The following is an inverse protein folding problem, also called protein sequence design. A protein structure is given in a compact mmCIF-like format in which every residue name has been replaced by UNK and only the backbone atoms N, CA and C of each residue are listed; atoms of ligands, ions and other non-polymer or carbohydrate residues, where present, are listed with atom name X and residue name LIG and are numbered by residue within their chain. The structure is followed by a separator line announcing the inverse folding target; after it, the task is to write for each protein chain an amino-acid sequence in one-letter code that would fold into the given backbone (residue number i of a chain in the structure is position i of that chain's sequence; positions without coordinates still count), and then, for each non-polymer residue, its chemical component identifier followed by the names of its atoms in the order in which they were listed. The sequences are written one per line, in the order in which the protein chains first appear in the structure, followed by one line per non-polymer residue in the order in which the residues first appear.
data_IF_290174966794
#
_entry.id   IF_290174966794
#
_cell.length_a   1.000
_cell.length_b   1.000
_cell.length_c   1.000
_cell.angle_alpha   90.00
_cell.angle_beta   90.00
_cell.angle_gamma   90.00
#
_symmetry.space_group_name_H-M   'P 1'
#
loop_
_entity.id
_entity.type
_entity.pdbx_description
1 polymer ?
#
# COMPACT_ATOMS: atom_id res chain seq x y z
N UNK A 1 -13.15 7.79 -0.06
CA UNK A 1 -11.71 8.14 0.82
C UNK A 1 -11.09 6.76 1.08
N UNK A 2 -9.88 6.34 0.54
CA UNK A 2 -9.81 5.74 -0.08
C UNK A 2 -8.44 5.24 0.42
N UNK A 3 -8.64 3.60 1.08
CA UNK A 3 -7.44 3.30 2.05
C UNK A 3 -5.66 3.63 2.14
N UNK A 4 -5.71 3.62 0.67
CA UNK A 4 -4.49 4.51 0.01
C UNK A 4 -4.53 5.82 0.22
N UNK A 5 -5.32 6.47 0.02
CA UNK A 5 -5.37 7.54 0.51
C UNK A 5 -4.08 8.30 2.06
N UNK A 6 -4.82 7.53 3.27
CA UNK A 6 -4.26 7.24 4.49
C UNK A 6 -2.72 6.55 4.35
N UNK A 7 -2.58 5.69 3.36
CA UNK A 7 -1.28 5.57 3.47
C UNK A 7 -0.08 6.34 2.88
N UNK A 8 -0.90 6.68 1.72
CA UNK A 8 0.22 8.15 1.22
C UNK A 8 0.29 9.29 2.22
N UNK A 9 -0.64 9.80 2.50
CA UNK A 9 -0.72 10.64 3.96
C UNK A 9 0.15 10.38 5.33
N UNK A 10 0.44 9.19 5.35
CA UNK A 10 1.46 8.41 6.32
C UNK A 10 2.58 8.67 5.89
N UNK A 11 3.12 8.02 4.52
CA UNK A 11 4.48 8.00 4.35
C UNK A 11 4.78 9.75 3.88
N UNK A 12 4.00 10.44 3.47
CA UNK A 12 4.15 11.54 3.52
C UNK A 12 4.53 12.88 4.34
N UNK A 13 4.37 11.86 5.41
CA UNK A 13 4.65 12.76 6.54
C UNK A 13 6.28 12.14 7.48
N UNK A 14 6.24 10.91 7.01
CA UNK A 14 7.82 10.19 7.67
C UNK A 14 8.82 11.00 6.93
N UNK A 15 10.12 11.56 7.66
CA UNK A 15 11.40 11.72 6.91
C UNK A 15 11.79 10.83 6.08
N UNK A 16 13.03 11.06 5.31
CA UNK A 16 13.45 10.06 4.39
C UNK A 16 13.96 8.71 4.45
N UNK A 17 14.58 9.24 5.75
CA UNK A 17 15.10 7.96 6.17
C UNK A 17 14.33 7.07 6.91
N UNK A 18 13.21 7.17 7.36
CA UNK A 18 12.37 6.35 8.51
C UNK A 18 11.56 5.78 7.14
N UNK A 19 11.37 6.75 5.90
CA UNK A 19 10.39 6.39 4.85
C UNK A 19 11.17 4.99 4.63
N UNK A 20 12.24 5.34 3.96
CA UNK A 20 13.26 4.10 3.65
C UNK A 20 13.00 2.47 4.13
N UNK A 21 13.39 2.85 5.62
CA UNK A 21 13.59 1.51 6.19
C UNK A 21 12.10 1.04 6.30
N UNK A 22 10.84 1.96 6.97
CA UNK A 22 9.44 1.43 6.63
C UNK A 22 9.20 0.62 5.28
N UNK A 23 9.67 1.51 3.65
CA UNK A 23 8.96 1.47 2.85
C UNK A 23 10.02 -0.52 2.27
N UNK A 24 11.00 -0.17 2.66
CA UNK A 24 11.68 -1.80 2.66
C UNK A 24 11.35 -2.59 3.53
N UNK A 25 11.05 -2.39 4.53
CA UNK A 25 10.66 -3.90 5.42
C UNK A 25 9.40 -4.29 5.06
N UNK A 26 8.39 -3.09 4.65
CA UNK A 26 7.24 -3.38 4.33
C UNK A 26 6.48 -3.73 2.80
N UNK A 27 6.99 -3.02 1.91
CA UNK A 27 7.01 -3.28 0.35
C UNK A 27 7.84 -3.44 -0.25
N UNK A 28 9.48 -3.08 0.01
CA UNK A 28 10.31 -3.73 -0.97
C UNK A 28 10.56 -5.50 -0.29
N UNK A 29 10.84 -6.25 0.24
CA UNK A 29 11.26 -7.26 1.17
C UNK A 29 9.83 -8.17 1.42
N UNK A 30 8.63 -7.61 1.11
CA UNK A 30 7.74 -7.72 1.43
C UNK A 30 6.14 -7.97 0.73
N UNK A 31 6.36 -7.89 -0.31
CA UNK A 31 5.62 -7.17 -1.48
C UNK A 31 4.64 -8.29 -1.66
N UNK A 32 4.78 -9.76 -1.92
CA UNK A 32 4.25 -10.56 -2.02
C UNK A 32 3.10 -10.87 -1.07
N UNK A 33 3.31 -10.62 0.23
CA UNK A 33 2.87 -10.56 1.25
C UNK A 33 1.55 -9.66 1.37
N UNK A 34 2.15 -8.31 0.91
CA UNK A 34 1.20 -7.19 0.92
C UNK A 34 0.22 -7.42 -0.12
N UNK A 35 0.77 -8.12 -1.34
CA UNK A 35 -0.50 -8.68 -2.51
C UNK A 35 -1.35 -9.39 -2.16
N UNK A 36 -1.01 -10.50 -1.55
CA UNK A 36 -1.63 -11.83 -0.66
C UNK A 36 -2.65 -11.22 0.52
N UNK A 37 -2.26 -10.00 1.22
CA UNK A 37 -3.35 -9.52 2.03
C UNK A 37 -4.15 -8.88 1.42
N UNK A 38 -4.01 -8.35 0.60
CA UNK A 38 -4.66 -7.17 -0.34
C UNK A 38 -5.91 -8.04 -1.08
N UNK A 39 -5.31 -9.74 -1.64
CA UNK A 39 -6.16 -10.21 -2.29
C UNK A 39 -7.42 -10.74 -1.51
N UNK A 40 -6.80 -11.32 -0.40
CA UNK A 40 -7.50 -12.24 0.57
C UNK A 40 -8.45 -10.81 1.60
N UNK A 41 -8.51 -10.03 1.63
CA UNK A 41 -8.95 -8.77 1.77
C UNK A 41 -10.31 -8.07 0.43
N UNK A 42 -9.81 -8.17 -0.25
CA UNK A 42 -10.60 -8.52 -1.68
C UNK A 42 -11.78 -9.75 -1.51
N UNK A 43 -11.78 -11.15 -1.47
CA UNK A 43 -12.50 -11.46 -1.37
C UNK A 43 -13.17 -11.63 0.10
N UNK A 44 -12.73 -11.34 1.22
CA UNK A 44 -13.93 -11.37 2.03
C UNK A 44 -14.69 -9.97 2.25
N UNK A 45 -13.91 -9.08 1.39
CA UNK A 45 -15.26 -8.06 0.86
C UNK A 45 -16.30 -8.59 -0.20
N UNK A 46 -15.92 -9.49 -0.98
CA UNK A 46 -16.57 -10.28 -1.90
C UNK A 46 -17.58 -11.28 -1.02
N UNK A 47 -17.41 -11.96 -0.02
CA UNK A 47 -17.83 -12.82 0.48
C UNK A 47 -19.57 -12.15 1.06
N UNK A 48 -18.83 -10.78 1.44
CA UNK A 48 -19.89 -10.27 2.81
C UNK A 48 -20.74 -9.61 1.83
N UNK A 49 -20.47 -8.55 0.97
CA UNK A 49 -21.10 -8.22 -0.12
C UNK A 49 -22.02 -8.97 -0.73
N UNK A 50 -21.62 -10.26 -1.43
CA UNK A 50 -22.34 -11.24 -2.12
C UNK A 50 -23.37 -12.00 -1.34
N UNK A 51 -23.25 -12.03 -0.26
CA UNK A 51 -24.13 -12.72 0.89
C UNK A 51 -24.96 -11.44 1.11
N UNK A 52 -24.82 -10.44 1.22
CA UNK A 52 -26.06 -9.25 1.55
C UNK A 52 -26.98 -8.95 -0.37
N UNK A 53 -26.35 -9.03 -1.08
CA UNK A 53 -26.79 -9.19 -2.11
C UNK A 53 -27.58 -10.01 -2.81
N UNK A 54 -27.37 -11.70 -2.79
CA UNK A 54 -28.03 -12.51 -2.54
C UNK A 54 -29.33 -12.27 -1.58
N UNK A 55 -29.24 -12.20 -0.31
CA UNK A 55 -30.40 -11.46 0.49
C UNK A 55 -31.27 -10.39 0.14
N UNK A 56 -30.82 -9.69 -0.52
CA UNK A 56 -31.93 -8.71 -0.35
C UNK A 56 -32.55 -8.70 -2.09
N UNK A 57 -32.07 -9.21 -3.06
CA UNK A 57 -32.40 -9.41 -4.50
C UNK A 57 -32.40 -10.60 -4.96
N UNK A 58 -32.36 -11.67 -3.99
CA UNK A 58 -32.54 -13.11 -4.55
C UNK A 58 -31.37 -13.72 -5.46
N UNK A 59 -31.27 -15.03 -5.53
CA UNK A 59 -30.13 -15.81 -5.61
C UNK A 59 -29.00 -15.27 -7.10
N UNK A 60 -30.03 -14.83 -7.93
CA UNK A 60 -29.91 -14.87 -9.68
C UNK A 60 -29.55 -13.22 -9.67
N UNK A 61 -30.35 -12.44 -8.97
CA UNK A 61 -29.71 -10.65 -9.36
C UNK A 61 -28.54 -10.51 -8.60
N UNK A 62 -28.68 -11.15 -7.17
CA UNK A 62 -27.29 -11.30 -6.45
C UNK A 62 -26.31 -11.65 -6.97
N UNK A 63 -25.82 -12.94 -7.89
CA UNK A 63 -24.92 -13.23 -7.86
C UNK A 63 -24.21 -12.48 -9.04
N UNK A 64 -25.55 -12.49 -10.09
CA UNK A 64 -24.82 -10.54 -11.62
C UNK A 64 -24.22 -9.74 -10.90
N UNK A 65 -24.73 -9.40 -9.47
CA UNK A 65 -24.81 -7.72 -8.97
C UNK A 65 -23.28 -7.85 -8.15
N UNK A 66 -23.19 -8.96 -7.80
CA UNK A 66 -21.58 -9.77 -7.34
C UNK A 66 -20.45 -9.69 -7.84
N UNK A 67 -20.65 -10.12 -9.57
CA UNK A 67 -19.75 -10.41 -10.19
C UNK A 67 -19.17 -9.32 -11.00
N UNK A 68 -20.06 -8.21 -11.11
CA UNK A 68 -20.35 -6.26 -11.52
C UNK A 68 -19.46 -5.98 -9.87
N UNK A 69 -19.95 -5.97 -8.99
CA UNK A 69 -19.07 -4.97 -7.86
C UNK A 69 -17.78 -6.05 -7.46
N UNK A 70 -17.48 -7.31 -7.62
CA UNK A 70 -16.54 -7.59 -7.72
C UNK A 70 -15.33 -7.77 -8.87
N UNK A 71 -15.54 -7.67 -10.15
CA UNK A 71 -14.71 -6.55 -11.05
C UNK A 71 -14.36 -5.08 -10.50
N UNK A 72 -15.35 -4.26 -10.51
CA UNK A 72 -14.95 -2.90 -10.13
C UNK A 72 -14.06 -2.85 -9.35
N UNK A 73 -14.64 -3.53 -8.08
CA UNK A 73 -13.60 -2.73 -6.25
C UNK A 73 -12.08 -3.57 -7.30
N UNK A 74 -12.23 -4.97 -7.48
CA UNK A 74 -10.52 -5.31 -8.31
C UNK A 74 -10.06 -4.30 -8.90
N UNK A 75 -10.77 -3.85 -9.99
CA UNK A 75 -9.80 -2.71 -10.90
C UNK A 75 -9.63 -1.71 -9.48
N UNK A 76 -10.56 -0.93 -9.11
CA UNK A 76 -9.87 0.45 -7.62
C UNK A 76 -8.86 -0.15 -7.20
N UNK A 77 -8.91 -1.22 -6.93
CA UNK A 77 -7.89 -1.97 -5.58
C UNK A 77 -6.67 -1.78 -6.11
N UNK A 78 -6.44 -2.75 -7.45
CA UNK A 78 -5.27 -2.65 -8.64
C UNK A 78 -5.04 -0.88 -9.07
N UNK A 79 -5.64 -0.56 -9.11
CA UNK A 79 -5.00 0.95 -9.86
C UNK A 79 -4.65 1.34 -8.93
N UNK A 80 -5.36 2.01 -8.07
CA UNK A 80 -4.70 2.71 -6.65
C UNK A 80 -3.78 2.17 -6.03
N UNK A 81 -3.38 0.75 -5.95
CA UNK A 81 -1.90 -0.06 -5.14
C UNK A 81 -1.11 0.24 -6.54
N UNK A 82 -0.98 0.18 -7.42
CA UNK A 82 -0.35 0.19 -8.35
C UNK A 82 0.52 1.96 -8.78
N UNK A 83 -0.97 3.17 -8.61
CA UNK A 83 -0.43 4.35 -8.07
C UNK A 83 0.23 4.80 -6.98
N UNK A 84 -0.47 4.16 -5.68
CA UNK A 84 1.05 4.02 -4.34
C UNK A 84 2.11 3.50 -4.56
N UNK A 85 2.46 2.49 -5.05
CA UNK A 85 3.65 2.03 -5.44
C UNK A 85 4.08 2.67 -6.56
N UNK A 86 3.87 3.31 -7.31
CA UNK A 86 4.94 4.18 -8.28
C UNK A 86 5.45 5.19 -7.49
N UNK A 87 4.61 6.05 -7.42
CA UNK A 87 4.78 7.77 -6.15
C UNK A 87 5.45 6.95 -5.02
N UNK A 88 5.61 6.38 -4.41
CA UNK A 88 6.70 6.00 -3.37
C UNK A 88 7.77 5.15 -4.30
N UNK A 89 7.80 4.46 -4.94
CA UNK A 89 9.06 3.58 -5.46
C UNK A 89 9.91 4.76 -6.05
N UNK A 90 9.92 5.56 -6.53
CA UNK A 90 10.39 7.16 -6.97
C UNK A 90 11.08 7.73 -5.89
N UNK A 91 10.22 8.03 -4.77
CA UNK A 91 10.71 8.67 -3.93
C UNK A 91 12.12 6.96 -2.54
N UNK A 92 11.64 6.42 -2.94
CA UNK A 92 12.95 5.14 -2.31
C UNK A 92 13.60 5.22 -3.06
N UNK A 93 13.90 5.20 -4.40
CA UNK A 93 15.20 5.17 -5.69
C UNK A 93 15.90 6.17 -5.53
N UNK A 94 15.09 7.59 -5.51
CA UNK A 94 15.93 8.59 -5.43
C UNK A 94 16.61 9.03 -4.14
N UNK A 95 16.49 8.64 -3.03
CA UNK A 95 17.06 8.58 -1.73
C UNK A 95 18.05 7.45 -1.56
N UNK A 96 17.95 6.26 -2.28
CA UNK A 96 18.98 5.34 -2.26
C UNK A 96 20.06 5.62 -3.12
N UNK A 97 19.78 6.78 -4.19
CA UNK A 97 20.96 7.20 -4.92
C UNK A 97 21.71 8.03 -3.75
N UNK A 98 21.10 8.53 -2.99
CA UNK A 98 21.66 9.75 -2.32
C UNK A 98 23.20 8.70 -1.11
N UNK A 99 22.60 7.50 -0.42
CA UNK A 99 22.62 6.84 0.50
C UNK A 99 24.34 6.40 0.12
N UNK A 100 24.73 5.45 -1.24
CA UNK A 100 25.66 5.28 -1.59
C UNK A 100 26.80 5.80 -2.17
N UNK A 101 26.45 7.59 -2.36
CA UNK A 101 27.76 8.13 -2.18
C UNK A 101 28.17 8.87 -0.75
N UNK A 102 27.37 8.63 0.15
CA UNK A 102 27.43 9.13 1.21
C UNK A 102 27.96 8.19 2.33
N UNK A 103 29.39 7.94 2.61
CA UNK A 103 30.93 7.07 3.85
C UNK A 103 30.03 7.87 4.88
N UNK A 104 29.07 9.10 5.11
CA UNK A 104 28.44 9.92 6.18
C UNK A 104 28.28 8.79 7.66
N UNK A 105 29.15 8.34 8.57
CA UNK A 105 28.77 7.48 9.36
C UNK A 105 28.43 8.34 10.51
N UNK A 106 26.90 7.79 10.45
CA UNK A 106 25.70 9.03 10.84
C UNK A 106 25.65 8.80 12.78
N UNK A 107 26.36 8.18 13.27
CA UNK A 107 27.09 7.77 14.66
C UNK A 107 28.02 9.14 15.04
N UNK A 108 28.52 10.11 14.28
CA UNK A 108 29.69 11.42 14.60
C UNK A 108 28.38 12.57 14.13
N UNK A 109 27.44 12.69 13.78
CA UNK A 109 26.44 13.96 13.37
C UNK A 109 26.33 14.01 14.71
N UNK A 110 25.62 13.20 15.67
CA UNK A 110 24.95 13.01 16.87
C UNK A 110 25.88 13.56 18.08
N UNK A 111 27.36 13.25 18.01
CA UNK A 111 28.23 14.18 18.83
C UNK A 111 29.09 15.82 18.64
N UNK A 112 28.62 16.02 17.58
CA UNK A 112 29.31 17.46 16.95
C UNK A 112 28.03 18.38 17.33
N UNK A 113 26.80 17.65 17.75
CA UNK A 113 25.54 19.03 18.06
C UNK A 113 25.75 19.18 19.71
N UNK A 114 26.20 18.14 20.40
CA UNK A 114 26.71 18.37 21.59
C UNK A 114 27.78 19.07 22.35
N UNK A 115 28.55 19.67 21.63
CA UNK A 115 30.07 20.13 21.68
C UNK A 115 29.59 21.34 21.81
#
# INVERSE_FOLDING_TARGET
MNFFYFLDKYFDKLDDFKFQVTWRKYFHDHLNRVISTLFFFWILLLVFFGAMFIELLGPLFGLVLTIFFSGYLAYILIFQFLRFLAKHNTRYIQSGIFDEGNTFNHDDVVETIKK
#
